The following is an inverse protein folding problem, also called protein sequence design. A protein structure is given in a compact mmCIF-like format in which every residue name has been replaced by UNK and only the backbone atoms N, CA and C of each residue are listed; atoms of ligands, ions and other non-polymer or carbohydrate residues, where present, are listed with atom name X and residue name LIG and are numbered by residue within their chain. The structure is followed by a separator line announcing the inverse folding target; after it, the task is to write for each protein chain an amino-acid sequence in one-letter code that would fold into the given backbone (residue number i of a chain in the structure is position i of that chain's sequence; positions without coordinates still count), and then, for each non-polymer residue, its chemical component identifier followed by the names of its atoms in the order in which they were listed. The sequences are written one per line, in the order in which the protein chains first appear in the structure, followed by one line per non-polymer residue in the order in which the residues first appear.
data_IF_013036840422
#
_entry.id   IF_013036840422
#
_cell.length_a   1.000
_cell.length_b   1.000
_cell.length_c   1.000
_cell.angle_alpha   90.00
_cell.angle_beta   90.00
_cell.angle_gamma   90.00
#
_symmetry.space_group_name_H-M   'P 1'
#
loop_
_entity.id
_entity.type
_entity.pdbx_description
1 polymer ?
#
# COMPACT_ATOMS: atom_id res chain seq x y z
N UNK A 1 11.64 4.60 7.33
CA UNK A 1 11.74 4.46 6.03
C UNK A 1 12.07 2.94 5.93
N UNK A 2 12.05 2.33 4.73
CA UNK A 2 12.51 1.00 4.34
C UNK A 2 12.70 0.68 2.78
N UNK A 3 14.15 0.60 2.98
CA UNK A 3 14.47 0.07 1.30
C UNK A 3 14.52 -1.40 1.23
N UNK A 4 13.83 -1.87 -0.21
CA UNK A 4 13.63 -3.16 -0.30
C UNK A 4 14.28 -3.37 -1.65
N UNK A 5 15.23 -4.59 -1.57
CA UNK A 5 15.57 -5.20 -2.83
C UNK A 5 14.83 -6.39 -3.39
N UNK A 6 14.49 -6.76 -4.21
CA UNK A 6 13.67 -8.05 -4.11
C UNK A 6 14.51 -8.83 -5.18
N UNK A 7 14.58 -10.20 -5.39
CA UNK A 7 15.78 -10.90 -6.09
C UNK A 7 14.40 -11.36 -7.36
N UNK A 8 14.88 -11.43 -8.44
CA UNK A 8 14.19 -11.84 -9.69
C UNK A 8 13.74 -13.87 -9.39
N UNK A 9 12.95 -14.00 -9.81
CA UNK A 9 12.54 -15.56 -9.59
C UNK A 9 13.35 -15.90 -11.19
N UNK A 10 13.24 -17.54 -10.88
CA UNK A 10 13.95 -18.63 -12.26
C UNK A 10 13.14 -17.92 -13.44
N UNK A 11 13.82 -18.29 -15.03
CA UNK A 11 12.95 -17.73 -15.94
C UNK A 11 11.93 -18.61 -16.40
N UNK A 12 10.74 -17.32 -16.79
CA UNK A 12 9.83 -18.43 -16.93
C UNK A 12 8.38 -18.13 -15.74
N UNK A 13 8.95 -17.78 -14.36
CA UNK A 13 8.47 -17.51 -13.44
C UNK A 13 8.06 -16.09 -13.22
N UNK A 14 6.78 -16.17 -12.39
CA UNK A 14 6.11 -14.91 -12.13
C UNK A 14 5.59 -15.43 -10.52
N UNK A 15 6.50 -14.66 -9.11
CA UNK A 15 6.50 -14.84 -8.01
C UNK A 15 6.01 -13.44 -7.26
N UNK A 16 5.89 -13.90 -5.60
CA UNK A 16 5.26 -12.86 -4.88
C UNK A 16 7.09 -12.49 -4.19
N UNK A 17 7.39 -11.49 -4.29
CA UNK A 17 8.27 -10.62 -3.81
C UNK A 17 7.55 -9.57 -3.07
N UNK A 18 6.21 -9.68 -2.13
CA UNK A 18 5.74 -9.77 -1.13
C UNK A 18 4.43 -9.73 -1.28
N UNK A 19 3.72 -11.06 -0.26
CA UNK A 19 2.31 -10.82 -0.81
C UNK A 19 1.07 -10.10 -0.20
N UNK A 20 0.03 -10.73 -0.91
CA UNK A 20 -0.94 -9.91 -0.77
C UNK A 20 -1.33 -9.54 0.91
N UNK A 21 -1.37 -7.88 1.28
CA UNK A 21 -1.80 -7.04 2.05
C UNK A 21 -2.20 -5.85 2.30
N UNK A 22 -2.73 -4.91 3.16
CA UNK A 22 -2.87 -4.44 3.78
C UNK A 22 -1.69 -3.34 4.74
N UNK A 23 -1.57 -2.21 4.82
CA UNK A 23 -0.21 -1.33 5.40
C UNK A 23 -1.28 -1.06 6.76
N UNK A 24 -0.66 -1.67 7.84
CA UNK A 24 -0.92 -1.46 9.16
C UNK A 24 -0.72 0.53 9.61
N UNK A 25 0.21 1.03 9.28
CA UNK A 25 0.76 2.38 9.49
C UNK A 25 -0.86 3.22 8.90
N UNK A 26 -0.75 4.36 9.30
CA UNK A 26 -1.52 5.43 8.80
C UNK A 26 -1.31 5.77 7.42
N UNK A 27 -0.61 5.53 6.64
CA UNK A 27 -0.03 5.83 5.71
C UNK A 27 1.60 5.61 4.70
N UNK A 28 1.63 4.72 3.69
CA UNK A 28 2.95 4.55 3.09
C UNK A 28 2.87 5.54 1.62
N UNK A 29 4.49 6.04 1.78
CA UNK A 29 4.83 6.36 0.53
C UNK A 29 5.50 5.78 -0.24
N UNK A 30 5.32 5.22 -1.04
CA UNK A 30 6.24 3.85 -1.97
C UNK A 30 6.53 4.54 -2.77
N UNK A 31 8.04 4.73 -3.44
CA UNK A 31 8.70 5.21 -4.81
C UNK A 31 9.48 3.74 -5.21
N UNK A 32 8.98 3.31 -6.36
CA UNK A 32 9.92 2.34 -7.05
C UNK A 32 10.74 2.55 -8.02
N UNK A 33 11.76 2.11 -8.54
CA UNK A 33 13.01 2.48 -8.72
C UNK A 33 12.78 1.46 -10.12
N UNK A 34 12.34 1.97 -11.29
CA UNK A 34 12.54 1.67 -12.68
C UNK A 34 11.64 0.40 -13.42
N UNK A 35 11.76 -0.84 -12.29
CA UNK A 35 11.02 -1.91 -12.68
C UNK A 35 9.85 -1.57 -12.22
N UNK A 36 8.63 -2.39 -12.49
CA UNK A 36 7.53 -1.94 -12.15
C UNK A 36 7.16 -3.29 -11.26
N UNK A 37 6.24 -3.43 -10.29
CA UNK A 37 6.12 -4.36 -9.60
C UNK A 37 4.53 -3.99 -7.97
N UNK A 38 4.75 -3.20 -8.39
CA UNK A 38 3.39 -3.11 -7.03
C UNK A 38 2.20 -3.60 -8.12
N UNK A 39 0.99 -4.05 -7.78
CA UNK A 39 0.23 -4.66 -7.96
C UNK A 39 -1.06 -4.27 -6.45
N UNK A 40 -2.79 -3.74 -7.14
CA UNK A 40 -3.13 -3.27 -6.15
C UNK A 40 -4.36 -4.22 -6.86
N UNK A 41 -5.28 -4.29 -5.57
CA UNK A 41 -6.05 -4.93 -6.17
C UNK A 41 -7.59 -3.97 -5.86
N UNK A 42 -8.61 -4.04 -7.05
CA UNK A 42 -9.71 -3.09 -7.03
C UNK A 42 -11.04 -3.95 -6.81
N UNK A 43 -11.03 -5.51 -7.34
CA UNK A 43 -12.15 -5.93 -6.97
C UNK A 43 -11.55 -7.28 -6.82
N UNK A 44 -12.16 -8.06 -5.95
CA UNK A 44 -12.11 -9.88 -5.68
C UNK A 44 -11.42 -10.14 -6.40
N UNK A 45 -9.91 -10.63 -6.19
CA UNK A 45 -9.14 -10.91 -7.17
C UNK A 45 -8.53 -10.11 -8.35
N UNK A 46 -9.12 -9.45 -8.96
CA UNK A 46 -8.67 -8.27 -10.14
C UNK A 46 -7.54 -7.88 -9.44
N UNK A 47 -6.18 -7.58 -10.37
CA UNK A 47 -5.20 -6.80 -9.93
C UNK A 47 -4.92 -5.94 -10.98
N UNK A 48 -4.45 -4.23 -10.47
CA UNK A 48 -3.89 -3.56 -11.20
C UNK A 48 -2.01 -3.54 -11.00
N UNK A 49 -1.15 -3.84 -12.16
CA UNK A 49 -0.31 -3.61 -11.81
C UNK A 49 -0.19 -2.10 -12.43
N UNK A 50 0.68 -1.32 -11.10
CA UNK A 50 1.37 -0.08 -11.41
C UNK A 50 2.67 -0.17 -12.04
N UNK A 51 2.81 0.47 -13.52
CA UNK A 51 3.86 0.84 -14.60
C UNK A 51 3.73 2.20 -15.10
N UNK A 52 4.77 2.18 -15.16
CA UNK A 52 4.84 3.64 -16.61
C UNK A 52 5.10 5.28 -15.19
N UNK A 53 5.17 4.48 -14.02
CA UNK A 53 5.62 5.79 -13.65
C UNK A 53 6.55 6.97 -13.43
N UNK A 54 6.23 7.92 -13.15
CA UNK A 54 7.40 9.28 -13.31
C UNK A 54 8.90 8.17 -12.34
N UNK A 55 10.21 8.98 -12.52
CA UNK A 55 10.75 8.68 -11.41
C UNK A 55 10.99 9.68 -10.56
N UNK A 56 9.80 10.41 -10.57
CA UNK A 56 9.84 11.58 -9.56
C UNK A 56 8.32 10.97 -9.26
N UNK A 57 7.37 10.45 -9.07
CA UNK A 57 6.34 9.86 -8.73
C UNK A 57 6.27 8.99 -7.58
N UNK A 58 5.21 9.25 -6.96
CA UNK A 58 5.57 8.37 -5.32
C UNK A 58 4.29 7.72 -5.66
N UNK A 59 3.32 6.61 -4.76
CA UNK A 59 2.02 5.62 -4.70
C UNK A 59 2.19 6.07 -2.96
N UNK A 60 0.75 7.05 -3.06
CA UNK A 60 0.45 7.03 -1.62
C UNK A 60 -0.68 6.25 -1.32
N UNK A 61 -0.25 5.53 -0.51
CA UNK A 61 -1.39 3.52 0.31
C UNK A 61 -1.53 4.46 1.22
N UNK A 62 -3.09 4.45 1.66
CA UNK A 62 -4.17 4.42 2.90
C UNK A 62 -3.23 2.94 3.48
N UNK A 63 -3.41 3.35 4.77
CA UNK A 63 -3.45 2.15 5.69
C UNK A 63 -4.46 1.81 7.03
N UNK A 64 -4.76 1.24 7.15
CA UNK A 64 -5.87 0.33 8.59
C UNK A 64 -5.68 2.07 9.06
N UNK A 65 -4.82 2.40 9.61
CA UNK A 65 -5.06 3.46 10.88
C UNK A 65 -5.93 4.12 10.34
N UNK A 66 -5.00 4.91 8.99
CA UNK A 66 -6.19 6.35 8.64
C UNK A 66 -7.45 5.67 8.10
N UNK A 67 -7.60 4.68 7.52
CA UNK A 67 -9.20 4.10 7.59
C UNK A 67 -9.91 4.10 8.28
N UNK A 68 -9.58 3.99 9.91
CA UNK A 68 -9.88 3.88 10.91
C UNK A 68 -10.41 5.13 11.13
N UNK A 69 -9.79 6.29 11.17
CA UNK A 69 -9.71 7.14 11.84
C UNK A 69 -10.49 8.36 10.79
N UNK A 70 -10.47 7.63 9.63
CA UNK A 70 -11.52 8.59 8.36
C UNK A 70 -13.14 7.79 8.48
N UNK A 71 -13.69 6.99 9.90
CA UNK A 71 -14.74 6.82 9.73
C UNK A 71 -14.68 5.08 8.50
N UNK A 72 -14.03 4.59 8.11
CA UNK A 72 -13.98 3.90 6.53
C UNK A 72 -14.18 4.73 5.22
N UNK A 73 -14.15 5.88 4.85
CA UNK A 73 -14.10 6.83 3.94
C UNK A 73 -12.61 6.56 2.93
N UNK A 74 -12.05 6.23 3.74
CA UNK A 74 -10.92 6.29 3.17
C UNK A 74 -10.56 4.62 3.44
N UNK A 75 -10.38 3.79 2.21
CA UNK A 75 -10.03 2.49 1.74
C UNK A 75 -8.61 2.18 1.80
N UNK A 76 -8.39 1.01 2.61
CA UNK A 76 -6.56 0.73 3.18
C UNK A 76 -7.14 -0.74 2.00
N UNK A 77 -6.32 -0.12 0.29
CA UNK A 77 -6.08 -1.43 -0.58
C UNK A 77 -5.27 -2.23 -0.21
N UNK A 78 -5.70 -4.08 -0.80
CA UNK A 78 -5.02 -4.54 -0.91
C UNK A 78 -3.44 -4.37 -1.34
N UNK A 79 -2.30 -4.32 -1.00
CA UNK A 79 -1.14 -4.48 -2.10
C UNK A 79 -0.63 -5.23 -2.25
N UNK A 80 0.01 -6.03 -3.36
CA UNK A 80 1.40 -7.06 -3.98
C UNK A 80 2.27 -6.49 -4.34
N UNK A 81 3.44 -7.19 -4.34
CA UNK A 81 4.63 -6.89 -5.25
C UNK A 81 5.10 -8.41 -5.90
N UNK A 82 4.63 -7.94 -7.25
CA UNK A 82 5.12 -9.28 -8.41
C UNK A 82 6.29 -8.82 -8.41
N UNK A 83 7.12 -10.46 -9.26
CA UNK A 83 8.57 -10.42 -9.95
C UNK A 83 8.16 -11.13 -11.01
N UNK A 84 8.70 -10.44 -11.63
CA UNK A 84 9.19 -11.49 -12.94
C UNK A 84 10.63 -11.48 -13.39
N UNK A 85 10.86 -12.45 -14.42
CA UNK A 85 12.13 -12.62 -14.34
C UNK A 85 13.43 -11.69 -14.77
N UNK A 86 14.48 -11.46 -14.72
CA UNK A 86 15.63 -10.52 -15.21
C UNK A 86 16.84 -9.82 -14.68
N UNK A 87 15.64 -8.98 -13.70
CA UNK A 87 16.20 -8.29 -13.07
C UNK A 87 16.16 -7.61 -11.40
N UNK A 88 17.13 -7.66 -10.55
CA UNK A 88 17.00 -7.18 -9.29
C UNK A 88 16.06 -5.81 -8.90
N UNK A 89 15.05 -5.51 -8.27
CA UNK A 89 13.95 -4.64 -8.24
C UNK A 89 14.35 -4.38 -7.02
N UNK A 90 14.39 -2.59 -6.80
CA UNK A 90 14.75 -1.93 -5.41
C UNK A 90 13.68 -1.22 -5.49
N UNK A 91 12.94 -0.72 -3.96
CA UNK A 91 11.55 0.41 -3.66
C UNK A 91 11.77 1.10 -2.58
N UNK A 92 11.97 2.28 -2.41
CA UNK A 92 11.91 3.02 -1.40
C UNK A 92 10.34 3.13 -0.61
N UNK A 93 9.79 2.84 1.12
CA UNK A 93 9.02 3.01 1.45
C UNK A 93 9.42 3.70 2.94
N UNK A 94 8.09 5.39 2.57
CA UNK A 94 8.45 5.89 3.86
C UNK A 94 6.76 5.73 4.85
N UNK A 95 6.78 5.68 5.82
CA UNK A 95 5.62 5.40 6.87
C UNK A 95 5.59 6.00 7.62
N UNK A 96 4.45 6.28 7.61
CA UNK A 96 3.53 7.74 8.50
C UNK A 96 2.84 6.78 9.85
N UNK A 97 3.14 6.92 11.28
CA UNK A 97 3.30 6.21 12.64
C UNK A 97 2.95 6.90 13.43
N UNK A 98 1.37 6.50 14.02
CA UNK A 98 1.08 7.15 15.42
C UNK A 98 1.77 6.91 16.10
N UNK A 99 1.90 8.37 17.00
CA UNK A 99 2.99 7.73 18.29
C UNK A 99 2.62 7.18 19.39
N UNK A 100 2.99 6.09 19.75
CA UNK A 100 3.11 4.77 20.88
C UNK A 100 1.78 5.59 21.43
N UNK A 101 0.52 4.58 22.29
CA UNK A 101 -0.41 4.93 22.70
C UNK A 101 -1.53 6.01 22.68
N UNK A 102 -1.83 6.32 21.05
CA UNK A 102 -2.24 6.77 20.61
C UNK A 102 -3.45 6.61 20.60
N UNK A 103 -4.60 6.93 20.62
CA UNK A 103 -6.36 6.18 20.47
C UNK A 103 -6.48 6.96 19.02
N UNK A 104 -6.49 5.60 18.05
CA UNK A 104 -7.11 6.00 16.94
C UNK A 104 -8.93 6.09 17.10
N UNK A 105 -9.35 6.92 16.42
CA UNK A 105 -10.86 6.68 16.38
C UNK A 105 -11.32 7.84 15.55
N UNK A 106 -12.55 7.62 14.98
CA UNK A 106 -13.19 8.32 13.75
C UNK A 106 -13.62 9.97 14.57
N UNK A 107 -13.07 11.31 13.84
CA UNK A 107 -13.63 12.29 14.29
C UNK A 107 -15.11 12.68 14.11
N UNK A 108 -15.79 13.38 15.38
CA UNK A 108 -16.95 13.90 15.55
C UNK A 108 -17.70 14.19 14.20
N UNK A 109 -16.57 15.01 13.55
CA UNK A 109 -16.79 15.67 12.32
C UNK A 109 -17.25 14.88 11.03
N UNK A 110 -16.97 13.60 11.05
CA UNK A 110 -16.81 12.13 10.04
C UNK A 110 -18.23 11.67 10.51
N UNK A 111 -18.45 11.88 11.72
CA UNK A 111 -19.79 10.86 12.03
C UNK A 111 -20.96 11.60 11.65
N UNK A 112 -22.41 11.30 11.19
CA UNK A 112 -23.29 11.52 10.77
C UNK A 112 -24.65 10.87 10.58
N UNK A 113 -25.83 11.41 10.16
CA UNK A 113 -26.79 10.80 9.83
C UNK A 113 -26.31 9.30 9.07
N UNK A 114 -25.84 10.06 7.81
CA UNK A 114 -25.59 9.47 6.34
C UNK A 114 -24.20 8.51 6.65
N UNK A 115 -23.39 8.67 7.90
CA UNK A 115 -21.95 7.93 8.02
C UNK A 115 -22.22 7.50 9.32
N UNK A 116 -22.95 6.93 9.95
CA UNK A 116 -22.87 6.46 11.80
C UNK A 116 -21.28 5.91 12.31
N UNK A 117 -20.79 5.87 13.37
CA UNK A 117 -19.79 5.18 13.60
C UNK A 117 -19.68 3.88 13.24
N UNK A 118 -18.54 3.45 12.64
CA UNK A 118 -18.20 2.26 12.40
C UNK A 118 -16.77 1.87 12.80
N UNK A 119 -16.10 2.82 13.62
CA UNK A 119 -14.95 2.42 14.49
C UNK A 119 -14.95 3.13 15.16
#
# INVERSE_FOLDING_TARGET
MRMMKYIPPQQGEYESGLFAHTDKPLSTLICEHQIPGLEIEVNDGQWIKLFNLSPSSFVFVVGDTLKVWSNGRLKAVTHRVMMNEGKDRYSMSAFAVPNENTIIKAPKELIDEQHPQLY
#
